data_IF_741472810894
#
_entry.id   IF_741472810894
#
_cell.length_a   1.000
_cell.length_b   1.000
_cell.length_c   1.000
_cell.angle_alpha   90.00
_cell.angle_beta   90.00
_cell.angle_gamma   90.00
#
_symmetry.space_group_name_H-M   'P 1'
#
loop_
_entity.id
_entity.type
_entity.pdbx_description
1 polymer ?
#
# COMPACT_ATOMS: atom_id res chain seq x y z
N UNK A 1 -58.52 14.47 -12.25
CA UNK A 1 -57.80 14.87 -10.47
C UNK A 1 -56.63 14.45 -11.32
N UNK A 2 -55.53 15.36 -11.47
CA UNK A 2 -54.17 14.98 -11.85
C UNK A 2 -53.31 14.80 -10.52
N UNK A 3 -52.38 13.49 -10.37
CA UNK A 3 -51.73 13.04 -9.18
C UNK A 3 -50.87 13.70 -10.26
N UNK A 4 -50.06 14.38 -9.60
CA UNK A 4 -48.59 15.01 -9.50
C UNK A 4 -47.81 14.15 -8.54
N UNK A 5 -47.23 13.23 -9.44
CA UNK A 5 -46.05 12.95 -8.56
C UNK A 5 -45.00 13.75 -8.32
N UNK A 6 -44.70 13.43 -6.78
CA UNK A 6 -43.76 14.52 -6.54
C UNK A 6 -42.39 13.88 -7.08
N UNK A 7 -41.73 13.93 -7.82
CA UNK A 7 -40.36 13.38 -8.05
C UNK A 7 -39.47 14.63 -7.57
N UNK A 8 -38.99 13.77 -5.90
CA UNK A 8 -37.99 14.79 -5.12
C UNK A 8 -36.45 14.67 -5.85
N UNK A 9 -36.37 15.96 -6.17
CA UNK A 9 -35.47 16.47 -6.96
C UNK A 9 -34.71 16.68 -5.30
N UNK A 10 -34.05 15.16 -4.72
CA UNK A 10 -33.13 15.65 -3.82
C UNK A 10 -31.14 15.46 -4.56
N UNK A 11 -30.35 16.33 -4.50
CA UNK A 11 -29.16 16.67 -5.05
C UNK A 11 -28.70 15.75 -3.65
N UNK A 12 -28.78 14.55 -4.09
CA UNK A 12 -27.68 13.36 -3.50
C UNK A 12 -26.54 13.92 -4.07
N UNK A 13 -25.71 14.47 -3.91
CA UNK A 13 -24.17 14.53 -4.72
C UNK A 13 -23.66 13.02 -5.20
N UNK A 14 -24.10 13.31 -6.28
CA UNK A 14 -23.53 12.13 -7.55
C UNK A 14 -22.12 11.67 -6.62
N UNK A 15 -22.33 10.70 -6.16
CA UNK A 15 -21.04 9.95 -5.73
C UNK A 15 -19.79 10.03 -6.98
N UNK A 16 -18.98 10.41 -6.99
CA UNK A 16 -18.03 10.84 -8.15
C UNK A 16 -17.03 9.50 -8.52
N UNK A 17 -16.52 9.01 -6.91
CA UNK A 17 -15.89 8.11 -6.77
C UNK A 17 -16.18 6.92 -5.90
N UNK A 18 -17.41 6.21 -5.95
CA UNK A 18 -18.33 5.40 -5.06
C UNK A 18 -17.09 4.14 -4.48
N UNK A 19 -16.78 3.77 -5.42
CA UNK A 19 -15.56 2.24 -5.10
C UNK A 19 -14.88 2.86 -4.39
N UNK A 20 -13.73 3.51 -5.25
CA UNK A 20 -12.97 4.12 -5.06
C UNK A 20 -13.00 5.07 -3.92
N UNK A 21 -13.78 5.70 -3.34
CA UNK A 21 -13.87 6.10 -1.88
C UNK A 21 -14.09 5.09 -0.68
N UNK A 22 -14.50 4.04 -1.10
CA UNK A 22 -15.14 2.55 -0.17
C UNK A 22 -13.91 2.17 0.06
N UNK A 23 -12.83 1.83 -0.61
CA UNK A 23 -11.45 1.57 -0.60
C UNK A 23 -10.51 2.44 0.15
N UNK A 24 -11.67 3.35 0.10
CA UNK A 24 -9.97 4.18 0.97
C UNK A 24 -9.87 4.15 2.23
N UNK A 25 -10.99 4.00 3.09
CA UNK A 25 -11.49 3.44 4.31
C UNK A 25 -9.99 2.22 4.76
N UNK A 26 -10.33 0.76 4.10
CA UNK A 26 -9.51 0.01 4.60
C UNK A 26 -8.08 -0.17 4.07
N UNK A 27 -7.72 1.29 2.88
CA UNK A 27 -6.15 1.06 3.01
C UNK A 27 -5.59 2.08 3.67
N UNK A 28 -6.01 3.00 4.09
CA UNK A 28 -5.78 4.51 4.89
C UNK A 28 -5.96 3.21 6.65
N UNK A 29 -6.99 2.66 7.32
CA UNK A 29 -6.53 1.83 7.85
C UNK A 29 -4.99 0.83 7.95
N UNK A 30 -5.17 0.43 7.17
CA UNK A 30 -4.03 -0.63 7.15
C UNK A 30 -2.47 0.37 6.72
N UNK A 31 -2.42 1.38 6.46
CA UNK A 31 -1.59 2.62 6.15
C UNK A 31 -0.90 2.65 7.65
N UNK A 32 -2.03 2.71 8.20
CA UNK A 32 -1.88 3.61 9.62
C UNK A 32 -1.22 2.04 10.16
N UNK A 33 -1.61 1.24 10.64
CA UNK A 33 -1.39 0.02 10.95
C UNK A 33 0.68 -0.21 10.74
N UNK A 34 0.46 0.63 9.64
CA UNK A 34 2.22 -0.09 9.09
C UNK A 34 3.52 1.09 9.79
N UNK A 35 2.35 2.16 9.77
CA UNK A 35 2.63 3.56 10.31
C UNK A 35 3.54 3.11 11.51
N UNK A 36 2.24 3.03 12.56
CA UNK A 36 2.24 3.21 13.89
C UNK A 36 3.05 1.50 14.16
N UNK A 37 3.59 0.49 13.45
CA UNK A 37 4.44 -0.43 14.10
C UNK A 37 5.87 0.45 13.62
N UNK A 38 6.12 0.88 12.57
CA UNK A 38 7.57 1.54 12.27
C UNK A 38 7.73 2.45 14.17
N UNK A 39 7.12 3.18 13.77
CA UNK A 39 6.87 3.95 15.73
C UNK A 39 7.00 2.98 16.37
N UNK A 40 6.49 2.06 16.42
CA UNK A 40 6.46 1.33 17.91
C UNK A 40 7.98 0.70 17.77
N UNK A 41 8.34 0.31 16.61
CA UNK A 41 10.24 -0.76 16.67
C UNK A 41 11.05 0.80 17.13
N UNK A 42 11.03 2.08 16.33
CA UNK A 42 11.57 2.92 16.85
C UNK A 42 11.69 3.51 18.18
N UNK A 43 10.67 3.81 18.90
CA UNK A 43 10.20 3.75 20.24
C UNK A 43 11.13 2.84 21.07
N UNK A 44 10.72 1.45 20.76
CA UNK A 44 11.25 0.13 21.41
C UNK A 44 13.23 0.03 21.24
N UNK A 45 13.74 0.76 19.83
CA UNK A 45 15.09 0.13 19.33
C UNK A 45 15.52 1.79 19.75
N UNK A 46 15.55 2.67 20.78
CA UNK A 46 15.90 4.06 20.22
C UNK A 46 16.12 4.79 19.60
N UNK A 47 15.94 4.80 18.31
CA UNK A 47 16.96 5.10 17.13
C UNK A 47 15.92 5.74 16.52
N UNK A 48 16.11 6.95 16.90
CA UNK A 48 15.60 8.56 16.42
C UNK A 48 15.96 8.45 14.98
N UNK A 49 14.59 8.95 14.25
CA UNK A 49 14.91 9.97 12.61
C UNK A 49 15.97 10.94 13.16
N UNK A 50 17.28 10.96 12.32
CA UNK A 50 18.15 11.87 12.51
C UNK A 50 19.34 11.48 13.31
N UNK A 51 19.60 10.35 14.11
CA UNK A 51 20.49 9.89 15.08
C UNK A 51 21.74 9.67 14.08
N UNK A 52 22.89 10.41 14.20
CA UNK A 52 23.97 9.99 13.45
C UNK A 52 24.34 9.17 13.71
N UNK A 53 24.74 8.35 12.46
CA UNK A 53 25.83 6.61 12.48
C UNK A 53 26.71 7.08 13.17
N UNK A 54 27.42 8.23 13.46
CA UNK A 54 28.71 8.86 14.02
C UNK A 54 28.55 8.45 15.86
N UNK A 55 28.09 7.75 16.32
CA UNK A 55 28.44 7.46 17.56
C UNK A 55 29.59 6.83 16.97
N UNK A 56 31.00 6.81 17.12
CA UNK A 56 31.76 5.88 17.75
C UNK A 56 31.79 5.24 18.92
N UNK A 57 32.35 3.70 18.69
CA UNK A 57 32.16 3.26 19.70
C UNK A 57 33.47 3.62 20.69
N UNK A 58 33.43 5.18 21.48
CA UNK A 58 34.42 4.99 22.14
C UNK A 58 33.94 5.02 23.79
N UNK A 59 33.24 3.73 24.14
CA UNK A 59 34.07 3.16 25.31
C UNK A 59 33.67 1.31 25.64
N UNK A 60 34.19 0.11 24.74
CA UNK A 60 34.38 -0.67 25.00
C UNK A 60 35.88 -1.30 24.74
N UNK A 61 36.85 -1.97 25.83
CA UNK A 61 37.77 -1.94 25.66
C UNK A 61 38.12 -3.52 25.02
N UNK A 62 39.16 -3.30 23.90
CA UNK A 62 39.23 -4.60 23.89
C UNK A 62 38.89 -5.57 23.04
N UNK A 63 39.12 -5.76 21.33
CA UNK A 63 39.47 -6.61 20.79
C UNK A 63 38.67 -8.53 20.71
N UNK A 64 37.29 -8.05 20.28
CA UNK A 64 36.74 -8.97 19.90
C UNK A 64 36.29 -8.77 18.97
N UNK A 65 36.79 -9.51 17.90
CA UNK A 65 35.70 -9.44 16.40
C UNK A 65 34.81 -10.58 16.68
N UNK A 66 33.47 -9.66 17.32
CA UNK A 66 32.16 -10.49 17.34
C UNK A 66 31.89 -10.98 16.29
N UNK A 67 31.86 -12.20 16.25
CA UNK A 67 30.74 -13.00 14.89
C UNK A 67 29.86 -13.25 15.22
N UNK A 68 29.39 -12.67 14.71
CA UNK A 68 27.55 -12.93 14.05
C UNK A 68 26.49 -13.01 15.89
N UNK A 69 26.85 -12.20 16.33
CA UNK A 69 25.65 -12.35 17.32
C UNK A 69 24.88 -11.79 17.96
N UNK A 70 24.79 -10.36 17.09
CA UNK A 70 23.47 -9.10 17.36
C UNK A 70 22.53 -9.67 16.53
N UNK A 71 21.51 -10.32 17.43
CA UNK A 71 20.73 -11.16 16.31
C UNK A 71 19.20 -10.57 16.71
N UNK A 72 18.53 -10.48 15.39
CA UNK A 72 17.23 -10.04 14.90
C UNK A 72 16.41 -8.77 15.13
N UNK A 73 17.33 -7.93 16.01
CA UNK A 73 16.35 -6.32 16.07
C UNK A 73 16.60 -5.22 15.43
N UNK A 74 17.69 -5.14 14.38
CA UNK A 74 17.99 -4.46 13.56
C UNK A 74 17.62 -4.39 12.18
N UNK A 75 16.47 -5.86 12.01
CA UNK A 75 15.97 -6.46 10.27
C UNK A 75 14.90 -5.97 10.93
N UNK A 76 14.16 -5.88 12.15
CA UNK A 76 12.31 -5.65 11.88
C UNK A 76 12.18 -4.76 11.88
N UNK A 77 13.09 -3.08 12.38
CA UNK A 77 12.76 -2.06 12.07
C UNK A 77 12.66 -1.69 10.64
N UNK A 78 14.13 -2.22 9.75
CA UNK A 78 14.28 -2.19 8.31
C UNK A 78 13.33 -2.65 7.46
N UNK A 79 12.27 -3.75 8.05
CA UNK A 79 11.32 -4.53 7.61
C UNK A 79 10.10 -3.92 7.50
N UNK A 80 9.69 -3.03 8.31
CA UNK A 80 8.89 -2.22 8.74
C UNK A 80 8.56 -1.20 8.31
N UNK A 81 9.90 -0.73 7.81
CA UNK A 81 10.10 0.64 7.46
C UNK A 81 9.71 0.38 5.82
N UNK A 82 11.34 -0.83 4.97
CA UNK A 82 10.46 -1.17 3.34
C UNK A 82 9.20 -1.77 3.62
N UNK A 83 8.35 -2.10 4.39
CA UNK A 83 7.01 -2.53 4.08
C UNK A 83 6.34 -1.21 3.84
N UNK A 84 6.15 -0.32 5.00
CA UNK A 84 5.41 1.09 4.65
C UNK A 84 5.64 1.49 3.93
N UNK A 85 6.80 1.95 3.19
CA UNK A 85 7.53 3.02 2.18
C UNK A 85 7.11 2.17 0.71
N UNK A 86 7.25 0.55 0.55
CA UNK A 86 6.09 0.18 -0.10
C UNK A 86 4.71 0.37 -0.96
N UNK A 87 4.38 0.41 0.74
CA UNK A 87 2.96 0.70 -0.05
C UNK A 87 2.41 2.40 0.04
N UNK A 88 3.42 3.09 0.38
CA UNK A 88 3.17 4.35 -0.15
C UNK A 88 3.83 5.08 -1.39
N UNK A 89 4.06 4.02 -2.01
CA UNK A 89 5.10 4.84 -3.46
C UNK A 89 3.91 3.98 -4.41
N UNK A 90 2.90 2.41 -3.75
CA UNK A 90 2.13 1.78 -4.60
C UNK A 90 0.61 2.08 -4.69
N UNK A 91 -0.04 2.08 -3.45
CA UNK A 91 -1.12 2.75 -3.25
C UNK A 91 -1.68 3.23 -3.31
N UNK A 92 -0.91 4.67 -3.40
CA UNK A 92 -1.71 6.30 -3.94
C UNK A 92 -1.48 6.32 -5.49
N UNK A 93 -0.75 5.62 -6.02
CA UNK A 93 -0.73 5.44 -7.60
C UNK A 93 -1.88 4.64 -8.13
N UNK A 94 -2.38 3.68 -7.12
CA UNK A 94 -3.17 2.62 -8.33
C UNK A 94 -4.46 3.10 -7.64
N UNK A 95 -4.98 4.00 -6.63
CA UNK A 95 -5.85 5.06 -6.30
C UNK A 95 -5.94 5.71 -7.30
N UNK A 96 -4.75 6.69 -7.51
CA UNK A 96 -5.00 7.70 -9.18
C UNK A 96 -6.02 7.15 -9.86
N UNK A 97 -4.80 6.11 -10.39
CA UNK A 97 -5.48 5.22 -11.49
C UNK A 97 -7.28 4.46 -11.65
N UNK A 98 -6.75 4.14 -9.86
CA UNK A 98 -8.45 3.69 -10.32
C UNK A 98 -9.69 4.64 -10.23
N UNK A 99 -9.16 5.91 -9.24
CA UNK A 99 -10.34 6.83 -9.57
C UNK A 99 -10.07 8.08 -11.25
N UNK A 100 -9.05 7.84 -11.90
CA UNK A 100 -9.03 7.89 -13.58
C UNK A 100 -10.36 7.13 -14.22
N UNK A 101 -9.86 5.67 -13.60
CA UNK A 101 -10.88 4.78 -15.10
C UNK A 101 -12.35 4.52 -13.95
N UNK A 102 -12.63 4.73 -12.57
CA UNK A 102 -14.00 5.41 -11.97
C UNK A 102 -14.82 6.46 -12.88
N UNK A 103 -14.14 7.57 -13.14
CA UNK A 103 -14.45 8.82 -13.60
C UNK A 103 -15.02 8.37 -15.02
N UNK A 104 -14.14 7.89 -15.74
CA UNK A 104 -13.94 7.16 -17.49
C UNK A 104 -15.01 6.29 -17.61
N UNK A 105 -15.63 5.89 -16.95
CA UNK A 105 -17.18 4.82 -16.84
C UNK A 105 -16.33 3.25 -16.75
N UNK A 106 -15.53 3.20 -16.44
CA UNK A 106 -14.83 2.29 -15.55
C UNK A 106 -16.26 1.04 -14.76
N UNK A 107 -16.02 -0.34 -15.36
CA UNK A 107 -16.99 -1.08 -14.57
C UNK A 107 -16.91 -1.34 -12.60
N UNK A 108 -17.89 -0.95 -12.15
CA UNK A 108 -17.80 -1.26 -11.14
C UNK A 108 -16.98 -2.38 -10.17
N UNK A 109 -17.85 -3.68 -10.97
CA UNK A 109 -17.89 -4.99 -10.15
C UNK A 109 -16.41 -5.15 -10.38
N UNK A 110 -15.68 -4.85 -11.59
CA UNK A 110 -13.86 -4.60 -12.28
C UNK A 110 -13.43 -4.39 -11.35
N UNK A 111 -13.56 -3.26 -11.22
CA UNK A 111 -12.94 -2.19 -10.07
C UNK A 111 -12.76 -2.70 -8.70
N UNK A 112 -14.10 -3.16 -8.41
CA UNK A 112 -14.16 -3.76 -6.98
C UNK A 112 -13.14 -4.80 -6.57
N UNK A 113 -12.66 -5.74 -7.97
CA UNK A 113 -12.02 -7.06 -7.87
C UNK A 113 -10.78 -6.72 -7.57
N UNK A 114 -10.22 -5.12 -8.75
CA UNK A 114 -9.48 -5.06 -8.86
C UNK A 114 -8.20 -4.85 -7.50
N UNK A 115 -8.99 -3.65 -6.92
CA UNK A 115 -8.71 -3.03 -5.45
C UNK A 115 -9.24 -4.08 -4.39
N UNK A 116 -9.75 -5.05 -4.51
CA UNK A 116 -9.59 -6.62 -3.29
C UNK A 116 -8.47 -7.41 -3.48
N UNK A 117 -8.15 -7.13 -4.75
CA UNK A 117 -7.22 -8.11 -4.95
C UNK A 117 -5.81 -7.23 -4.58
N UNK A 118 -5.72 -6.53 -4.92
CA UNK A 118 -4.98 -5.58 -4.20
C UNK A 118 -4.86 -5.19 -2.92
N UNK A 119 -5.38 -5.14 -1.94
CA UNK A 119 -5.60 -4.85 -0.63
C UNK A 119 -5.26 -6.34 -0.35
N UNK A 120 -5.36 -7.66 -0.78
CA UNK A 120 -5.18 -8.68 -0.62
C UNK A 120 -3.52 -9.19 -0.68
N UNK A 121 -3.05 -8.59 -1.95
CA UNK A 121 -1.67 -9.22 -2.07
C UNK A 121 -1.15 -8.22 -1.32
N UNK A 122 -1.38 -6.91 -0.69
CA UNK A 122 -0.53 -5.98 -0.14
C UNK A 122 -0.49 -6.42 1.67
N UNK A 123 -1.71 -6.69 2.04
CA UNK A 123 -1.86 -7.66 3.46
C UNK A 123 -0.82 -9.03 3.31
N UNK A 124 -1.12 -10.18 1.96
CA UNK A 124 -0.49 -11.24 2.24
C UNK A 124 1.16 -10.59 2.00
N UNK A 125 1.62 -9.30 1.49
CA UNK A 125 3.33 -9.16 0.95
C UNK A 125 3.57 -8.96 2.55
N UNK A 126 3.22 -7.93 2.87
CA UNK A 126 3.57 -7.40 3.97
C UNK A 126 3.42 -7.88 5.44
N UNK A 127 2.63 -9.11 5.47
CA UNK A 127 2.40 -10.23 6.79
C UNK A 127 2.83 -11.35 6.58
N UNK A 128 2.84 -11.87 5.35
CA UNK A 128 2.91 -13.10 5.17
C UNK A 128 3.97 -13.09 4.76
N UNK A 129 4.80 -12.27 3.57
CA UNK A 129 6.23 -12.39 2.70
C UNK A 129 7.54 -11.87 3.21
N UNK A 130 7.02 -11.07 4.51
CA UNK A 130 8.29 -10.43 5.30
C UNK A 130 8.80 -10.45 5.89
N UNK A 131 7.53 -10.82 7.29
CA UNK A 131 7.71 -11.14 8.70
C UNK A 131 8.16 -12.43 9.57
N UNK A 132 7.76 -13.88 8.52
CA UNK A 132 8.28 -14.62 8.66
C UNK A 132 9.90 -15.50 8.22
N UNK A 133 10.98 -15.38 9.55
CA UNK A 133 12.28 -15.83 9.74
C UNK A 133 12.03 -17.47 8.68
N UNK A 134 12.72 -17.23 7.11
CA UNK A 134 12.49 -18.20 6.50
C UNK A 134 11.62 -18.18 4.92
N UNK A 135 10.94 -17.21 5.14
CA UNK A 135 10.36 -16.36 3.61
C UNK A 135 11.10 -16.22 2.86
N UNK A 136 12.26 -16.91 2.90
CA UNK A 136 13.76 -16.26 1.61
C UNK A 136 13.94 -17.15 0.33
N UNK A 137 12.62 -16.73 -0.39
CA UNK A 137 12.47 -17.01 -1.65
C UNK A 137 11.79 -16.76 -2.89
N UNK A 138 10.36 -16.89 -2.10
CA UNK A 138 9.08 -16.48 -2.95
C UNK A 138 8.37 -15.63 -2.72
N UNK A 139 8.15 -15.04 -1.81
CA UNK A 139 7.01 -14.14 -1.04
C UNK A 139 7.47 -12.29 -1.69
N UNK A 140 8.34 -12.26 -2.01
CA UNK A 140 9.19 -10.73 -2.56
C UNK A 140 9.20 -10.92 -4.03
N UNK A 141 9.28 -11.81 -4.96
CA UNK A 141 8.59 -11.57 -6.31
C UNK A 141 7.35 -11.42 -6.18
N UNK A 142 6.99 -12.46 -6.01
CA UNK A 142 5.32 -12.26 -6.29
C UNK A 142 4.48 -11.08 -5.70
N UNK A 143 4.96 -10.36 -4.37
CA UNK A 143 4.08 -9.13 -4.46
C UNK A 143 4.70 -7.86 -5.03
N UNK A 144 5.67 -7.67 -5.38
CA UNK A 144 6.57 -7.22 -6.41
C UNK A 144 5.36 -6.89 -7.72
N UNK A 145 5.85 -8.19 -8.07
CA UNK A 145 5.18 -8.43 -9.62
C UNK A 145 3.25 -8.50 -9.79
N UNK A 146 3.26 -9.00 -8.60
CA UNK A 146 1.39 -9.04 -8.28
C UNK A 146 0.93 -7.35 -8.10
N UNK A 147 1.95 -6.79 -7.81
CA UNK A 147 1.27 -5.21 -7.62
C UNK A 147 1.45 -4.18 -8.79
N UNK A 148 3.06 -4.85 -9.70
CA UNK A 148 3.47 -3.98 -10.58
C UNK A 148 2.02 -4.70 -11.86
N UNK A 149 1.78 -5.87 -11.84
CA UNK A 149 0.55 -6.52 -12.56
C UNK A 149 -1.14 -5.48 -12.27
N UNK A 150 -1.11 -5.31 -10.83
CA UNK A 150 -2.07 -4.30 -10.55
C UNK A 150 -2.28 -3.42 -11.66
N UNK A 151 -1.45 -2.31 -11.23
CA UNK A 151 -0.54 -1.59 -11.39
C UNK A 151 -0.70 -1.10 -13.20
N UNK A 152 -0.57 -2.22 -13.78
CA UNK A 152 0.16 -2.26 -15.37
C UNK A 152 -1.80 -2.95 -15.58
N UNK A 153 -2.81 -3.53 -15.17
CA UNK A 153 -3.59 -3.57 -15.45
C UNK A 153 -4.57 -2.47 -15.43
N UNK A 154 -4.72 -1.74 -14.18
CA UNK A 154 -5.35 -0.35 -14.43
C UNK A 154 -5.54 0.66 -15.17
N UNK A 155 -3.40 0.53 -15.41
CA UNK A 155 -3.13 1.28 -16.60
C UNK A 155 -3.61 1.22 -17.74
N UNK A 156 -3.32 -0.40 -17.94
CA UNK A 156 -3.87 -0.67 -19.48
C UNK A 156 -5.30 -0.39 -19.69
N UNK A 157 -6.00 -0.71 -18.19
CA UNK A 157 -7.88 -0.17 -18.62
C UNK A 157 -8.22 0.77 -18.24
N UNK A 158 -7.53 1.77 -18.03
CA UNK A 158 -7.73 3.13 -18.12
C UNK A 158 -7.29 3.72 -19.32
N UNK A 159 -6.68 2.91 -19.90
CA UNK A 159 -5.76 3.60 -21.56
C UNK A 159 -7.13 3.13 -22.26
N UNK A 160 -7.58 1.69 -22.18
CA UNK A 160 -8.61 1.27 -22.96
C UNK A 160 -9.55 2.15 -22.85
N UNK A 161 -10.43 2.77 -22.06
CA UNK A 161 -11.71 3.30 -21.75
C UNK A 161 -11.23 4.88 -22.64
N UNK A 162 -10.20 4.78 -23.10
CA UNK A 162 -9.84 6.44 -23.37
C UNK A 162 -9.26 6.25 -25.07
N UNK A 163 -9.08 4.72 -25.26
CA UNK A 163 -8.26 4.20 -26.73
C UNK A 163 -9.13 5.61 -27.62
N UNK A 164 -10.35 6.03 -27.93
CA UNK A 164 -10.67 7.13 -28.72
C UNK A 164 -9.47 8.14 -29.09
N UNK A 165 -9.21 8.37 -27.96
CA UNK A 165 -8.23 9.80 -28.21
C UNK A 165 -6.66 9.56 -29.11
N UNK A 166 -6.70 8.20 -28.76
CA UNK A 166 -5.24 7.52 -29.38
C UNK A 166 -5.75 7.31 -31.14
N UNK A 167 -7.12 7.52 -31.10
CA UNK A 167 -7.55 7.13 -32.77
C UNK A 167 -8.00 6.02 -33.31
N UNK A 168 -7.60 4.60 -31.85
CA UNK A 168 -7.82 3.49 -32.01
C UNK A 168 -9.47 3.15 -31.75
#
# INVERSE_FOLDING_TARGET
>A
MASYSSSSIGLAPARLLPVTGAFALPFTAYFLYLSGRCVQYRLRDEHWIGDDSSKKDSDSPSGKSVVANQGDKYNDLLVSTRAHANFAENVPLAFILAGIAEINGANRKVLTGVLTTLFALRVLHADFGLIRPGSMAAGRPIGYFGTAGVLGALAGYSAWLVKDFWGL
#
